data_IF_887002872667
#
_entry.id   IF_887002872667
#
_cell.length_a   1.000
_cell.length_b   1.000
_cell.length_c   1.000
_cell.angle_alpha   90.00
_cell.angle_beta   90.00
_cell.angle_gamma   90.00
#
_symmetry.space_group_name_H-M   'P 1'
#
loop_
_entity.id
_entity.type
_entity.pdbx_description
1 polymer ?
#
# COMPACT_ATOMS: atom_id res chain seq x y z
N UNK A 1 -28.22 55.07 5.90
CA UNK A 1 -29.04 54.59 6.11
C UNK A 1 -28.53 52.82 5.56
N UNK A 2 -28.16 51.86 6.55
CA UNK A 2 -27.56 50.49 5.66
C UNK A 2 -28.90 49.74 5.66
N UNK A 3 -29.62 48.82 4.34
CA UNK A 3 -30.99 48.47 4.19
C UNK A 3 -30.52 46.54 5.14
N UNK A 4 -31.67 47.39 6.13
CA UNK A 4 -32.24 45.62 6.84
C UNK A 4 -32.09 44.66 6.43
N UNK A 5 -30.71 43.55 6.32
CA UNK A 5 -30.87 41.86 5.92
C UNK A 5 -32.00 40.84 6.58
N UNK A 6 -32.91 41.15 6.60
CA UNK A 6 -34.29 40.44 7.10
C UNK A 6 -34.88 39.85 6.31
N UNK A 7 -34.90 38.26 6.15
CA UNK A 7 -35.94 37.60 5.32
C UNK A 7 -35.77 37.41 3.92
N UNK A 8 -34.24 37.25 3.08
CA UNK A 8 -34.14 37.21 1.89
C UNK A 8 -34.28 35.39 1.65
N UNK A 9 -35.02 35.07 1.29
CA UNK A 9 -34.81 33.16 0.51
C UNK A 9 -33.28 33.37 0.03
N UNK A 10 -31.97 32.76 0.23
CA UNK A 10 -30.84 33.23 -0.23
C UNK A 10 -30.72 32.54 -1.26
N UNK A 11 -31.74 32.42 -2.58
CA UNK A 11 -31.17 32.33 -3.93
C UNK A 11 -29.47 32.36 -3.56
N UNK A 12 -28.86 31.56 -4.30
CA UNK A 12 -27.20 30.96 -4.69
C UNK A 12 -26.56 32.66 -5.56
N UNK A 13 -27.81 33.51 -6.39
CA UNK A 13 -26.95 34.60 -6.87
C UNK A 13 -27.12 35.94 -5.85
N UNK A 14 -27.42 35.76 -4.75
CA UNK A 14 -27.55 36.67 -3.62
C UNK A 14 -26.48 36.64 -2.36
N UNK A 15 -26.14 35.19 -2.79
CA UNK A 15 -24.62 34.71 -1.83
C UNK A 15 -23.44 35.22 -2.22
N UNK A 16 -23.35 34.88 -4.12
CA UNK A 16 -22.51 35.63 -4.50
C UNK A 16 -22.26 37.10 -4.82
N UNK A 17 -23.02 37.76 -5.02
CA UNK A 17 -23.11 39.27 -4.50
C UNK A 17 -22.65 39.55 -3.40
N UNK A 18 -23.19 38.97 -2.44
CA UNK A 18 -22.20 39.31 -0.88
C UNK A 18 -21.53 39.26 -0.84
N UNK A 19 -20.78 38.24 -1.54
CA UNK A 19 -19.43 37.50 -1.64
C UNK A 19 -18.32 38.24 -2.15
N UNK A 20 -19.11 39.34 -3.41
CA UNK A 20 -18.59 39.57 -4.29
C UNK A 20 -18.17 41.04 -3.17
N UNK A 21 -19.42 41.91 -3.05
CA UNK A 21 -19.11 42.89 -2.16
C UNK A 21 -18.25 42.83 -0.68
N UNK A 22 -18.20 41.56 -0.37
CA UNK A 22 -17.12 41.47 0.96
C UNK A 22 -15.62 41.13 0.54
N UNK A 23 -15.42 40.96 -0.62
CA UNK A 23 -14.38 40.99 -1.58
C UNK A 23 -13.53 42.01 -1.88
N UNK A 24 -14.22 43.19 -1.93
CA UNK A 24 -14.47 44.79 -2.49
C UNK A 24 -13.14 45.16 -1.59
N UNK A 25 -11.85 45.60 -2.49
CA UNK A 25 -10.90 46.22 -1.69
C UNK A 25 -9.84 44.40 -1.68
N UNK A 26 -9.71 43.26 -2.14
CA UNK A 26 -8.95 42.86 -2.19
C UNK A 26 -8.61 42.30 -3.52
N UNK A 27 -7.41 42.60 -4.20
CA UNK A 27 -6.73 41.98 -5.30
C UNK A 27 -7.21 40.33 -5.74
N UNK A 28 -8.30 40.24 -5.84
CA UNK A 28 -8.72 38.60 -6.44
C UNK A 28 -8.68 38.76 -7.92
N UNK A 29 -7.29 38.15 -8.62
CA UNK A 29 -7.64 38.02 -10.16
C UNK A 29 -8.59 36.91 -10.20
N UNK A 30 -9.89 37.77 -11.44
CA UNK A 30 -10.66 37.01 -11.59
C UNK A 30 -12.22 37.18 -10.43
N UNK A 31 -11.86 37.67 -9.75
CA UNK A 31 -13.10 37.65 -8.76
C UNK A 31 -13.66 36.60 -7.72
N UNK A 32 -14.19 36.81 -6.71
CA UNK A 32 -15.03 35.84 -5.55
C UNK A 32 -15.83 35.41 -5.86
N UNK A 33 -16.15 33.72 -6.10
CA UNK A 33 -17.19 33.43 -6.43
C UNK A 33 -17.29 32.10 -5.24
N UNK A 34 -18.78 31.49 -4.87
CA UNK A 34 -18.83 30.36 -4.03
C UNK A 34 -18.43 29.07 -4.59
N UNK A 35 -17.96 29.05 -6.07
CA UNK A 35 -17.36 27.73 -6.69
C UNK A 35 -16.17 27.93 -6.38
N UNK A 36 -15.39 28.77 -6.63
CA UNK A 36 -13.98 29.52 -5.85
C UNK A 36 -13.66 28.88 -4.62
N UNK A 37 -14.62 29.42 -3.73
CA UNK A 37 -14.24 29.18 -2.75
C UNK A 37 -14.52 27.81 -2.03
N UNK A 38 -15.32 27.06 -2.67
CA UNK A 38 -15.51 25.40 -2.84
C UNK A 38 -14.32 24.44 -2.90
N UNK A 39 -13.78 25.49 -4.10
CA UNK A 39 -12.63 24.55 -4.75
C UNK A 39 -11.03 24.76 -3.73
N UNK A 40 -11.29 26.06 -3.46
CA UNK A 40 -10.29 26.56 -2.42
C UNK A 40 -10.06 25.56 -1.12
N UNK A 41 -11.35 25.84 -0.81
CA UNK A 41 -11.45 24.47 0.35
C UNK A 41 -11.19 23.32 0.17
N UNK A 42 -11.91 22.81 -0.41
CA UNK A 42 -11.98 21.10 -0.96
C UNK A 42 -9.83 21.28 -1.39
N UNK A 43 -9.72 21.41 -2.38
CA UNK A 43 -8.60 21.55 -2.24
C UNK A 43 -7.24 21.51 -1.50
N UNK A 44 -7.44 22.59 -0.17
CA UNK A 44 -6.59 22.43 1.03
C UNK A 44 -6.96 21.28 2.07
N UNK A 45 -8.15 20.86 2.05
CA UNK A 45 -8.62 19.93 2.51
C UNK A 45 -8.08 18.68 1.99
N UNK A 46 -8.17 18.56 1.10
CA UNK A 46 -7.25 17.51 0.39
C UNK A 46 -5.54 17.30 0.43
N UNK A 47 -5.18 18.45 0.15
CA UNK A 47 -3.53 18.93 0.39
C UNK A 47 -3.24 18.00 1.94
N UNK A 48 -4.00 18.52 2.75
CA UNK A 48 -4.19 18.34 4.45
C UNK A 48 -4.40 16.66 4.40
N UNK A 49 -4.02 16.15 3.49
CA UNK A 49 -4.84 14.30 3.86
C UNK A 49 -5.86 13.99 4.21
N UNK A 50 -6.98 15.01 3.77
CA UNK A 50 -8.23 14.18 3.74
C UNK A 50 -8.49 13.41 2.61
N UNK A 51 -9.46 12.40 2.97
CA UNK A 51 -9.18 11.49 1.80
C UNK A 51 -10.97 12.24 0.98
N UNK A 52 -10.68 11.93 -0.19
CA UNK A 52 -11.72 12.62 -1.06
C UNK A 52 -13.00 11.84 -1.18
N UNK A 53 -13.31 10.55 -0.63
CA UNK A 53 -14.53 10.75 0.01
C UNK A 53 -15.08 11.15 1.27
N UNK A 54 -14.17 11.66 2.19
CA UNK A 54 -13.85 12.76 3.26
C UNK A 54 -14.74 13.90 2.71
N UNK A 55 -14.23 14.56 1.88
CA UNK A 55 -14.30 15.78 1.66
C UNK A 55 -16.10 15.65 0.95
N UNK A 56 -16.09 14.28 -0.30
CA UNK A 56 -16.88 14.60 -0.58
C UNK A 56 -18.48 14.31 -0.15
N UNK A 57 -18.49 13.46 1.26
CA UNK A 57 -19.23 13.33 2.39
C UNK A 57 -19.44 15.06 2.80
N UNK A 58 -18.46 15.87 2.97
CA UNK A 58 -18.43 17.02 3.35
C UNK A 58 -19.25 17.86 2.91
N UNK A 59 -18.81 17.90 1.52
CA UNK A 59 -19.48 18.49 0.25
C UNK A 59 -20.93 18.21 0.15
N UNK A 60 -21.45 17.61 -0.15
CA UNK A 60 -22.45 16.72 0.17
C UNK A 60 -22.79 16.23 -1.44
N UNK A 61 -21.35 15.70 -2.29
CA UNK A 61 -21.54 15.47 -3.54
C UNK A 61 -21.95 13.71 -3.75
N UNK A 62 -23.05 13.38 -4.18
CA UNK A 62 -22.88 12.21 -4.60
C UNK A 62 -22.69 11.65 -5.90
N UNK A 63 -21.73 12.34 -6.61
CA UNK A 63 -20.90 11.54 -7.63
C UNK A 63 -19.21 11.94 -7.20
N UNK A 64 -18.07 10.98 -7.89
CA UNK A 64 -17.27 11.37 -7.51
C UNK A 64 -16.12 12.57 -8.49
N UNK A 65 -16.99 12.41 -9.85
CA UNK A 65 -16.36 13.32 -10.97
C UNK A 65 -16.50 14.57 -10.08
N UNK A 66 -17.53 15.07 -9.72
CA UNK A 66 -17.57 16.53 -9.39
C UNK A 66 -16.33 16.68 -8.38
N UNK A 67 -15.81 15.54 -7.40
CA UNK A 67 -14.97 16.29 -6.10
C UNK A 67 -13.56 15.89 -7.08
N UNK A 68 -13.57 15.10 -7.65
CA UNK A 68 -11.96 14.84 -9.16
C UNK A 68 -11.97 16.34 -8.88
N UNK A 69 -12.38 17.34 -9.75
CA UNK A 69 -12.19 18.85 -10.12
C UNK A 69 -10.88 19.11 -8.91
N UNK A 70 -11.37 18.20 -7.76
CA UNK A 70 -10.15 19.37 -6.49
C UNK A 70 -8.95 18.87 -6.19
N UNK A 71 -8.48 17.71 -7.14
CA UNK A 71 -7.54 16.83 -6.95
C UNK A 71 -6.60 17.28 -7.63
N UNK A 72 -6.41 18.32 -8.16
CA UNK A 72 -5.08 18.55 -8.81
C UNK A 72 -4.07 18.72 -8.37
N UNK A 73 -3.33 18.67 -7.11
CA UNK A 73 -2.69 19.12 -6.15
C UNK A 73 -2.25 18.49 -5.60
N UNK A 74 -2.12 16.84 -5.79
CA UNK A 74 -1.82 15.81 -4.56
C UNK A 74 -0.58 15.06 -5.13
N UNK A 75 0.29 15.35 -5.81
CA UNK A 75 1.36 14.06 -6.32
C UNK A 75 1.80 13.71 -4.81
N UNK A 76 2.40 14.83 -3.81
CA UNK A 76 2.74 14.48 -2.69
C UNK A 76 2.16 13.06 -1.73
N UNK A 77 0.83 14.00 -1.21
CA UNK A 77 -0.14 13.22 -0.46
C UNK A 77 -0.70 11.85 -0.64
N UNK A 78 -0.32 11.69 -2.03
CA UNK A 78 -0.48 10.62 -2.71
C UNK A 78 0.67 9.26 -2.49
N UNK A 79 1.68 9.79 -2.39
CA UNK A 79 2.83 8.88 -2.40
C UNK A 79 2.71 9.10 -0.58
N UNK A 80 2.45 9.50 -0.01
CA UNK A 80 2.33 9.64 1.37
C UNK A 80 1.52 8.36 1.72
N UNK A 81 0.39 8.46 1.63
CA UNK A 81 -1.03 7.62 1.66
C UNK A 81 -0.31 5.94 1.34
N UNK A 82 0.13 5.83 -0.19
CA UNK A 82 0.68 4.79 -0.80
C UNK A 82 1.98 4.13 0.49
N UNK A 83 2.68 5.06 0.71
CA UNK A 83 3.69 4.12 1.71
C UNK A 83 3.23 4.01 2.92
N UNK A 84 2.32 4.67 3.65
CA UNK A 84 1.38 4.72 5.02
C UNK A 84 0.62 2.76 4.41
N UNK A 85 -0.10 2.62 3.38
CA UNK A 85 -0.98 1.90 3.01
C UNK A 85 0.08 0.44 2.85
N UNK A 86 1.32 0.41 2.24
CA UNK A 86 2.30 -0.85 2.20
C UNK A 86 2.69 -0.74 3.70
N UNK A 87 3.37 0.07 4.45
CA UNK A 87 3.53 -0.57 6.11
C UNK A 87 2.52 -0.71 6.72
N UNK A 88 1.41 -0.61 6.42
CA UNK A 88 0.20 -1.30 6.97
C UNK A 88 0.03 -2.58 6.34
N UNK A 89 0.29 -2.48 5.29
CA UNK A 89 0.22 -4.16 4.62
C UNK A 89 1.09 -4.89 5.36
N UNK A 90 2.49 -4.36 5.19
CA UNK A 90 3.56 -5.37 5.71
C UNK A 90 3.04 -5.56 7.21
N UNK A 91 2.76 -4.50 7.85
CA UNK A 91 2.62 -5.42 9.57
C UNK A 91 1.38 -5.92 9.82
N UNK A 92 0.27 -6.05 8.96
CA UNK A 92 -0.86 -6.89 9.00
C UNK A 92 -0.27 -8.52 8.40
N UNK A 93 0.14 -8.67 7.37
CA UNK A 93 0.82 -9.86 6.56
C UNK A 93 2.27 -10.51 6.92
N UNK A 94 2.83 -9.69 8.07
CA UNK A 94 4.18 -9.75 8.49
C UNK A 94 4.26 -11.28 9.41
N UNK A 95 2.92 -11.82 9.75
CA UNK A 95 3.71 -12.85 10.64
C UNK A 95 2.98 -14.06 10.08
N UNK A 96 3.29 -14.80 8.88
CA UNK A 96 2.92 -16.67 9.32
C UNK A 96 4.60 -16.49 8.78
N UNK A 97 5.54 -16.13 7.90
CA UNK A 97 6.55 -16.98 7.58
C UNK A 97 7.13 -17.08 8.90
N UNK A 98 7.15 -17.84 9.34
CA UNK A 98 8.14 -18.79 10.40
C UNK A 98 9.54 -19.04 9.74
N UNK A 99 10.18 -18.53 10.18
CA UNK A 99 11.91 -18.64 9.37
C UNK A 99 11.92 -19.90 10.86
N UNK A 100 11.76 -20.78 10.33
CA UNK A 100 12.59 -22.54 11.17
C UNK A 100 13.42 -22.08 11.10
N UNK A 101 14.39 -21.74 12.05
CA UNK A 101 15.91 -21.14 12.24
C UNK A 101 16.18 -23.00 11.09
N UNK A 102 16.87 -23.11 10.09
CA UNK A 102 17.37 -23.97 9.32
C UNK A 102 18.16 -24.87 10.56
N UNK A 103 17.07 -26.28 10.60
CA UNK A 103 17.97 -27.07 11.85
C UNK A 103 18.95 -26.72 11.53
N UNK A 104 19.80 -26.77 12.37
CA UNK A 104 21.29 -27.36 12.31
C UNK A 104 21.61 -28.58 12.25
N UNK A 105 21.42 -28.98 10.88
CA UNK A 105 21.93 -30.52 10.53
C UNK A 105 23.15 -30.53 10.10
N UNK A 106 23.60 -31.09 11.49
CA UNK A 106 25.17 -31.83 11.08
C UNK A 106 25.35 -31.91 9.99
N UNK A 107 26.50 -31.46 8.58
CA UNK A 107 26.72 -32.08 7.56
C UNK A 107 26.80 -33.43 7.30
N UNK A 108 27.52 -34.55 8.76
CA UNK A 108 27.60 -36.10 8.75
C UNK A 108 25.65 -36.18 8.86
N UNK A 109 25.33 -35.98 9.91
CA UNK A 109 23.96 -36.08 9.75
C UNK A 109 22.97 -36.06 8.64
N UNK A 110 22.98 -35.39 8.15
CA UNK A 110 22.26 -35.01 6.57
C UNK A 110 23.25 -35.95 5.63
N UNK A 111 24.68 -36.11 5.30
CA UNK A 111 24.59 -37.40 4.46
C UNK A 111 24.28 -38.80 4.83
N UNK A 112 24.07 -38.83 6.19
CA UNK A 112 23.87 -40.35 6.47
C UNK A 112 22.16 -40.10 6.75
N UNK A 113 21.40 -39.22 6.61
CA UNK A 113 19.51 -39.17 5.98
C UNK A 113 19.67 -39.43 4.49
N UNK A 114 20.54 -39.01 3.88
CA UNK A 114 20.55 -38.79 1.87
C UNK A 114 20.79 -40.39 2.11
N UNK A 115 21.86 -40.87 2.20
CA UNK A 115 22.77 -42.33 2.10
C UNK A 115 21.73 -43.31 2.38
N UNK A 116 20.42 -43.25 3.51
CA UNK A 116 19.57 -44.22 4.19
C UNK A 116 18.72 -43.85 3.14
N UNK A 117 17.99 -42.92 2.17
CA UNK A 117 16.92 -42.75 1.61
C UNK A 117 17.33 -42.94 0.32
N UNK A 118 18.37 -43.30 -0.07
CA UNK A 118 18.82 -43.34 -1.36
C UNK A 118 19.14 -45.12 -1.51
N UNK A 119 19.28 -45.82 -0.62
CA UNK A 119 19.35 -47.30 -0.33
C UNK A 119 17.75 -47.44 -0.27
N UNK A 120 16.98 -46.93 0.34
CA UNK A 120 15.80 -47.30 0.54
C UNK A 120 14.97 -47.40 -0.76
N UNK A 121 15.41 -46.24 -1.71
CA UNK A 121 14.47 -45.99 -2.96
C UNK A 121 15.27 -46.64 -3.99
N UNK A 122 16.45 -46.95 -4.04
CA UNK A 122 16.56 -47.88 -5.12
C UNK A 122 15.64 -49.01 -5.51
N UNK A 123 15.27 -49.24 -6.31
CA UNK A 123 13.99 -49.79 -7.14
C UNK A 123 14.76 -51.29 -7.68
N UNK A 124 13.91 -52.43 -7.98
CA UNK A 124 14.13 -53.22 -8.04
C UNK A 124 15.13 -53.59 -9.70
N UNK A 125 15.05 -52.36 -10.50
CA UNK A 125 15.81 -52.46 -12.35
C UNK A 125 17.13 -52.32 -11.81
N UNK A 126 18.01 -53.15 -12.68
CA UNK A 126 19.49 -53.00 -12.38
C UNK A 126 20.17 -52.36 -12.49
N UNK A 127 19.84 -51.41 -13.65
CA UNK A 127 20.69 -50.45 -13.38
C UNK A 127 20.28 -49.01 -13.03
N UNK A 128 19.13 -48.59 -12.33
CA UNK A 128 18.44 -47.97 -11.01
C UNK A 128 19.73 -48.30 -10.20
N UNK A 129 19.96 -49.86 -9.21
CA UNK A 129 20.49 -50.27 -8.56
C UNK A 129 21.76 -49.68 -8.64
N UNK A 130 22.60 -50.12 -9.57
CA UNK A 130 23.67 -50.03 -9.53
C UNK A 130 24.16 -48.23 -9.43
N UNK A 131 23.38 -47.59 -9.71
CA UNK A 131 23.41 -46.22 -10.30
C UNK A 131 23.40 -45.44 -8.92
N UNK A 132 22.67 -45.90 -7.89
CA UNK A 132 21.99 -45.56 -6.43
C UNK A 132 23.45 -46.37 -5.84
N UNK A 133 23.83 -47.58 -6.11
CA UNK A 133 25.40 -48.28 -5.19
C UNK A 133 26.38 -47.36 -5.52
N UNK A 134 26.14 -46.80 -6.41
CA UNK A 134 27.52 -45.76 -6.99
C UNK A 134 27.22 -44.25 -6.22
N UNK A 135 26.35 -44.04 -6.39
CA UNK A 135 26.12 -42.64 -5.75
C UNK A 135 26.01 -42.88 -4.15
N UNK A 136 25.90 -43.84 -3.67
CA UNK A 136 25.88 -44.29 -1.88
C UNK A 136 27.83 -44.20 -1.36
N UNK A 137 28.25 -44.80 -2.41
CA UNK A 137 29.83 -45.08 -2.67
C UNK A 137 30.17 -43.11 -2.29
N UNK A 138 29.63 -43.01 -3.17
CA UNK A 138 30.54 -41.60 -2.97
C UNK A 138 30.43 -40.28 -2.05
N UNK A 139 28.98 -40.57 -1.95
CA UNK A 139 28.31 -39.97 -0.53
C UNK A 139 28.86 -40.46 0.65
N UNK A 140 29.33 -41.98 0.95
CA UNK A 140 30.19 -42.52 2.27
C UNK A 140 31.47 -41.52 2.11
N UNK A 141 31.76 -41.60 0.67
CA UNK A 141 33.31 -41.02 1.01
C UNK A 141 33.53 -39.35 1.01
N UNK A 142 32.32 -39.03 0.86
CA UNK A 142 32.21 -37.19 1.09
C UNK A 142 31.85 -37.52 3.01
N UNK A 143 31.10 -38.29 3.58
CA UNK A 143 30.84 -38.20 4.67
C UNK A 143 32.32 -38.31 5.52
N UNK A 144 32.88 -39.37 5.23
CA UNK A 144 34.19 -39.37 5.84
C UNK A 144 34.94 -38.38 5.80
N UNK A 145 35.57 -37.77 4.47
CA UNK A 145 36.08 -36.63 4.35
C UNK A 145 34.99 -35.12 5.39
N UNK A 146 33.81 -35.22 5.67
CA UNK A 146 33.36 -34.24 6.36
C UNK A 146 33.07 -34.11 7.85
N UNK A 147 34.07 -35.41 8.19
CA UNK A 147 34.03 -35.95 9.83
C UNK A 147 35.40 -35.90 10.54
N UNK A 148 36.28 -36.05 9.44
CA UNK A 148 37.62 -35.33 10.11
C UNK A 148 37.81 -34.01 9.66
N UNK A 149 37.58 -33.32 9.59
CA UNK A 149 37.36 -31.46 10.31
C UNK A 149 36.37 -31.10 11.18
#
# INVERSE_FOLDING_TARGET
MRPGLRGLKTRASHFNVALEAAANGLEIRNGMTSHRLRHTYATSLMSGGMSLMGVMKLLGHRDYRVTLRYTEITMETVGEEYHAAITKLETRYRLALRSTEPAKLNPDQALGAIIRWVQKRAGEEPEARRRAEQLVKRLKRIREDVGDL
#
